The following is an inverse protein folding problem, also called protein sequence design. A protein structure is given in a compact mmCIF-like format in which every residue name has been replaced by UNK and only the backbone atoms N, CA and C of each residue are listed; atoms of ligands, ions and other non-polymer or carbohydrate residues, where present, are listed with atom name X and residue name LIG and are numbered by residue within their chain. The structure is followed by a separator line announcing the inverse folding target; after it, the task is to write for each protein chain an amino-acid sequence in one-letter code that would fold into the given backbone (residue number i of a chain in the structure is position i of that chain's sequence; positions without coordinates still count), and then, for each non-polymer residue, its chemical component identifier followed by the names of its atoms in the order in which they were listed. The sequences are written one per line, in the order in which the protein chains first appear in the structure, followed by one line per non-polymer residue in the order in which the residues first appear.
data_IF_245798151622
#
_entry.id   IF_245798151622
#
_cell.length_a   1.000
_cell.length_b   1.000
_cell.length_c   1.000
_cell.angle_alpha   90.00
_cell.angle_beta   90.00
_cell.angle_gamma   90.00
#
_symmetry.space_group_name_H-M   'P 1'
#
loop_
_entity.id
_entity.type
_entity.pdbx_description
1 polymer ?
#
# COMPACT_ATOMS: atom_id res chain seq x y z
N UNK A 1 67.84 14.64 -9.47
CA UNK A 1 67.12 13.54 -8.89
C UNK A 1 65.15 14.43 -8.18
N UNK A 2 64.88 13.93 -9.30
CA UNK A 2 63.16 14.33 -8.85
C UNK A 2 62.03 12.87 -9.09
N UNK A 3 61.96 11.72 -8.28
CA UNK A 3 61.24 10.84 -7.75
C UNK A 3 59.58 11.44 -7.86
N UNK A 4 58.88 11.36 -9.16
CA UNK A 4 57.96 10.91 -9.08
C UNK A 4 56.90 10.26 -7.58
N UNK A 5 56.28 10.87 -7.34
CA UNK A 5 55.11 10.81 -6.34
C UNK A 5 53.86 11.02 -5.72
N UNK A 6 53.41 11.76 -7.50
CA UNK A 6 51.90 12.39 -7.58
C UNK A 6 51.04 11.10 -7.96
N UNK A 7 51.23 10.26 -8.86
CA UNK A 7 50.72 8.84 -9.26
C UNK A 7 49.82 8.06 -8.72
N UNK A 8 50.04 7.74 -7.18
CA UNK A 8 49.19 7.32 -5.96
C UNK A 8 47.69 7.03 -5.75
N UNK A 9 47.52 8.52 -5.91
CA UNK A 9 46.35 8.98 -5.22
C UNK A 9 44.93 9.03 -5.82
N UNK A 10 44.82 9.16 -7.30
CA UNK A 10 44.05 9.16 -7.81
C UNK A 10 43.02 7.79 -8.16
N UNK A 11 43.93 6.71 -8.15
CA UNK A 11 42.93 5.31 -8.11
C UNK A 11 42.31 4.93 -6.97
N UNK A 12 42.41 5.76 -5.62
CA UNK A 12 41.93 5.46 -4.23
C UNK A 12 40.32 5.96 -4.65
N UNK A 13 40.37 6.93 -5.47
CA UNK A 13 38.78 7.78 -5.28
C UNK A 13 37.55 7.29 -5.99
N UNK A 14 38.27 6.11 -7.19
CA UNK A 14 37.39 5.55 -7.65
C UNK A 14 36.54 4.54 -7.71
N UNK A 15 37.03 3.64 -6.60
CA UNK A 15 36.50 2.63 -6.36
C UNK A 15 35.21 2.67 -4.82
N UNK A 16 34.88 4.10 -4.37
CA UNK A 16 34.28 4.04 -3.60
C UNK A 16 32.74 4.66 -3.70
N UNK A 17 32.36 4.79 -5.68
CA UNK A 17 30.97 5.12 -5.69
C UNK A 17 30.07 4.19 -6.28
N UNK A 18 30.17 3.28 -5.91
CA UNK A 18 29.84 1.87 -7.10
C UNK A 18 29.00 1.35 -6.55
N UNK A 19 28.15 1.42 -5.17
CA UNK A 19 27.43 0.73 -4.47
C UNK A 19 26.49 0.88 -3.64
N UNK A 20 25.94 2.14 -3.70
CA UNK A 20 24.51 2.47 -2.88
C UNK A 20 23.65 2.97 -3.71
N UNK A 21 23.44 1.92 -4.56
CA UNK A 21 22.08 1.40 -5.07
C UNK A 21 20.90 0.71 -4.24
N UNK A 22 20.05 1.95 -3.57
CA UNK A 22 18.98 0.96 -2.90
C UNK A 22 18.04 0.32 -3.61
N UNK A 23 18.10 -1.31 -3.28
CA UNK A 23 17.51 -2.00 -4.07
C UNK A 23 15.77 -1.74 -3.22
N UNK A 24 14.89 -1.06 -4.49
CA UNK A 24 13.78 -0.52 -4.25
C UNK A 24 12.58 -2.05 -3.76
N UNK A 25 13.11 -2.63 -2.65
CA UNK A 25 12.47 -3.56 -1.93
C UNK A 25 10.82 -3.15 -2.59
N UNK A 26 10.12 -4.33 -3.19
CA UNK A 26 8.73 -3.86 -3.84
C UNK A 26 8.12 -4.80 -2.75
N UNK A 27 7.27 -3.56 -1.74
CA UNK A 27 6.20 -4.19 -1.27
C UNK A 27 5.47 -5.23 -1.47
N UNK A 28 5.17 -6.35 -1.38
CA UNK A 28 4.48 -7.82 -1.78
C UNK A 28 2.60 -7.08 -1.70
N UNK A 29 1.99 -7.43 -2.29
CA UNK A 29 0.54 -6.77 -2.66
C UNK A 29 -0.54 -7.94 -2.13
N UNK A 30 -1.72 -7.62 -1.22
CA UNK A 30 -2.36 -9.27 -0.84
C UNK A 30 -3.49 -8.40 -1.27
N UNK A 31 -4.32 -9.10 -2.01
CA UNK A 31 -5.92 -9.02 -2.78
C UNK A 31 -6.80 -9.56 -1.87
N UNK A 32 -7.61 -8.54 -1.21
CA UNK A 32 -8.77 -9.13 0.00
C UNK A 32 -10.20 -10.21 -0.79
N UNK A 33 -10.23 -9.61 -2.13
CA UNK A 33 -11.34 -10.35 -2.81
C UNK A 33 -11.29 -11.49 -3.81
N UNK A 34 -10.06 -12.02 -3.30
CA UNK A 34 -9.12 -12.84 -3.98
C UNK A 34 -10.38 -14.01 -3.18
N UNK A 35 -10.64 -15.05 -4.37
CA UNK A 35 -11.86 -16.18 -4.56
C UNK A 35 -11.35 -17.30 -3.07
N UNK A 36 -9.59 -16.89 -2.77
CA UNK A 36 -9.18 -17.90 -1.37
C UNK A 36 -9.59 -17.02 0.00
N UNK A 37 -10.04 -15.52 -0.24
CA UNK A 37 -10.63 -15.26 1.12
C UNK A 37 -11.84 -14.53 1.01
N UNK A 38 -11.86 -13.33 0.49
CA UNK A 38 -13.55 -12.44 0.69
C UNK A 38 -14.22 -12.82 -0.60
N UNK A 39 -13.53 -13.46 -1.44
CA UNK A 39 -13.93 -13.10 -3.11
C UNK A 39 -15.21 -13.67 -3.43
N UNK A 40 -15.77 -15.08 -2.50
CA UNK A 40 -16.81 -16.44 -2.36
C UNK A 40 -17.88 -15.12 -1.43
N UNK A 41 -17.78 -14.30 -0.97
CA UNK A 41 -18.69 -13.70 -0.04
C UNK A 41 -19.44 -12.61 -0.78
N UNK A 42 -19.28 -12.18 -2.13
CA UNK A 42 -20.13 -11.22 -2.80
C UNK A 42 -20.37 -10.12 -1.81
N UNK A 43 -19.36 -9.32 -1.57
CA UNK A 43 -19.15 -8.15 -0.94
C UNK A 43 -18.75 -7.10 -2.08
N UNK A 44 -19.90 -6.11 -1.03
CA UNK A 44 -19.90 -4.86 -2.02
C UNK A 44 -18.70 -4.03 -1.93
N UNK A 45 -18.74 -2.90 -3.15
CA UNK A 45 -17.62 -1.98 -2.63
C UNK A 45 -16.95 -1.49 -1.68
N UNK A 46 -18.23 -0.98 -1.23
CA UNK A 46 -18.24 -0.04 -0.20
C UNK A 46 -17.69 -1.16 1.19
N UNK A 47 -18.26 -2.35 1.96
CA UNK A 47 -17.73 -3.39 2.54
C UNK A 47 -16.35 -3.36 2.29
N UNK A 48 -15.87 -3.85 0.65
CA UNK A 48 -14.20 -4.08 0.62
C UNK A 48 -13.65 -3.14 0.98
N UNK A 49 -14.02 -1.88 1.10
CA UNK A 49 -13.15 -0.72 1.27
C UNK A 49 -12.73 -0.23 2.61
N UNK A 50 -14.22 -0.38 3.30
CA UNK A 50 -14.20 -0.33 5.17
C UNK A 50 -13.30 -1.58 5.57
N UNK A 51 -13.47 -2.75 4.88
CA UNK A 51 -12.58 -4.03 5.24
C UNK A 51 -10.67 -4.06 4.94
N UNK A 52 -11.05 -3.38 3.84
CA UNK A 52 -9.35 -3.18 3.66
C UNK A 52 -8.51 -2.19 4.55
N UNK A 53 -9.42 -1.19 5.29
CA UNK A 53 -8.79 -0.28 5.65
C UNK A 53 -8.58 -0.91 7.35
N UNK A 54 -9.47 -1.24 7.90
CA UNK A 54 -9.50 -2.43 9.02
C UNK A 54 -8.66 -3.30 9.04
N UNK A 55 -8.65 -4.07 8.12
CA UNK A 55 -7.37 -4.85 7.91
C UNK A 55 -5.74 -4.25 7.72
N UNK A 56 -5.99 -3.43 6.87
CA UNK A 56 -4.39 -2.19 7.14
C UNK A 56 -4.41 -2.43 8.57
N UNK A 57 -4.95 -1.55 9.44
CA UNK A 57 -4.87 -1.25 10.98
C UNK A 57 -4.93 -2.29 11.98
N UNK A 58 -5.11 -3.15 11.18
CA UNK A 58 -5.47 -4.90 12.47
C UNK A 58 -4.38 -5.54 12.22
N UNK A 59 -3.30 -5.20 10.94
CA UNK A 59 -1.80 -5.96 10.75
C UNK A 59 -0.59 -4.72 12.15
N UNK A 60 -1.18 -3.39 12.23
CA UNK A 60 -0.41 -2.51 13.63
C UNK A 60 -1.18 -3.10 15.00
N UNK A 61 -2.00 -3.39 15.05
CA UNK A 61 -2.67 -3.87 16.34
C UNK A 61 -2.25 -4.90 17.15
N UNK A 62 -2.39 -4.26 18.11
CA UNK A 62 -2.11 -6.00 19.26
C UNK A 62 -3.40 -6.94 18.89
N UNK A 63 -3.10 -8.17 19.20
CA UNK A 63 -3.61 -9.44 19.17
C UNK A 63 -4.85 -9.19 19.81
N UNK A 64 -5.87 -9.89 19.14
CA UNK A 64 -7.23 -9.61 19.46
C UNK A 64 -7.66 -8.31 19.71
N UNK A 65 -7.41 -7.42 19.11
CA UNK A 65 -8.07 -6.12 19.06
C UNK A 65 -9.08 -6.16 18.12
N UNK A 66 -10.16 -6.04 18.52
CA UNK A 66 -11.47 -6.16 17.48
C UNK A 66 -11.68 -4.49 16.90
N UNK A 67 -11.58 -4.81 15.47
CA UNK A 67 -12.13 -3.50 14.76
C UNK A 67 -12.80 -3.09 13.52
N UNK A 68 -14.23 -2.62 14.02
CA UNK A 68 -15.32 -2.86 13.27
C UNK A 68 -15.05 -1.81 11.98
N UNK A 69 -15.67 -2.67 10.76
CA UNK A 69 -15.92 -2.80 9.81
C UNK A 69 -17.38 -1.85 9.41
N UNK A 70 -17.93 -2.43 10.03
CA UNK A 70 -19.74 -2.63 10.10
C UNK A 70 -19.84 -1.04 10.11
N UNK A 71 -21.55 -0.20 9.19
CA UNK A 71 -21.76 0.80 9.96
C UNK A 71 -22.83 0.66 11.04
N UNK A 72 -23.02 -0.69 11.50
CA UNK A 72 -23.53 -1.45 13.06
C UNK A 72 -22.83 -2.15 13.77
N UNK A 73 -23.00 -1.47 15.02
CA UNK A 73 -21.35 -2.53 15.68
C UNK A 73 -22.11 -3.84 15.93
N UNK A 74 -20.91 -4.61 15.57
CA UNK A 74 -20.79 -6.28 15.11
C UNK A 74 -21.20 -6.76 13.89
N UNK A 75 -21.80 -5.46 13.01
CA UNK A 75 -21.84 -6.48 11.57
C UNK A 75 -20.61 -7.00 10.88
N UNK A 76 -19.41 -6.35 10.76
CA UNK A 76 -17.97 -6.43 10.78
C UNK A 76 -17.08 -6.28 11.48
N UNK A 77 -16.43 -7.34 11.77
CA UNK A 77 -15.01 -6.84 12.95
C UNK A 77 -13.91 -7.31 11.96
N UNK A 78 -13.02 -6.87 12.35
CA UNK A 78 -11.48 -7.39 11.38
C UNK A 78 -10.92 -7.68 13.07
N UNK A 79 -10.03 -8.69 13.37
CA UNK A 79 -9.45 -8.57 14.36
C UNK A 79 -7.86 -9.35 13.83
N UNK A 80 -6.84 -9.14 14.60
CA UNK A 80 -5.43 -10.22 14.40
C UNK A 80 -5.63 -11.16 15.13
N UNK A 81 -5.76 -12.32 14.66
CA UNK A 81 -6.09 -13.89 15.89
C UNK A 81 -4.60 -14.56 16.31
N UNK A 82 -3.73 -14.00 15.75
CA UNK A 82 -2.52 -14.65 15.91
C UNK A 82 -1.35 -14.31 15.50
N UNK A 83 -0.08 -14.04 15.77
CA UNK A 83 1.24 -13.63 15.25
C UNK A 83 2.55 -14.72 15.52
N UNK A 84 3.31 -15.15 15.10
CA UNK A 84 4.58 -15.05 15.08
C UNK A 84 5.62 -14.83 13.90
N UNK A 85 6.91 -14.96 14.77
CA UNK A 85 8.12 -14.83 13.78
C UNK A 85 8.81 -16.10 12.93
N UNK A 86 9.28 -15.86 11.87
CA UNK A 86 9.64 -17.08 11.15
C UNK A 86 10.91 -16.74 10.55
N UNK A 87 12.15 -16.95 10.24
CA UNK A 87 13.33 -16.27 9.39
C UNK A 87 13.74 -15.41 9.62
N UNK A 88 12.93 -14.10 10.70
CA UNK A 88 13.49 -12.98 10.59
C UNK A 88 12.19 -12.13 10.00
N UNK A 89 10.98 -13.03 9.47
CA UNK A 89 9.78 -12.27 9.31
C UNK A 89 8.68 -12.22 10.13
N UNK A 90 7.86 -11.17 10.28
CA UNK A 90 6.86 -11.55 11.28
C UNK A 90 5.92 -11.97 10.45
N UNK A 91 4.76 -12.86 10.76
CA UNK A 91 3.36 -13.53 10.31
C UNK A 91 2.42 -12.92 11.01
N UNK A 92 1.11 -12.75 10.42
CA UNK A 92 -0.39 -12.21 11.51
C UNK A 92 -1.18 -13.08 10.66
N UNK A 93 -2.14 -13.71 11.43
CA UNK A 93 -3.37 -14.33 11.01
C UNK A 93 -4.53 -12.88 11.46
N UNK A 94 -5.10 -12.55 10.26
CA UNK A 94 -5.95 -11.48 10.35
C UNK A 94 -7.42 -12.52 10.31
N UNK A 95 -8.71 -12.51 11.28
CA UNK A 95 -9.60 -13.26 10.97
C UNK A 95 -10.54 -12.04 10.68
N UNK A 96 -11.62 -11.89 9.85
CA UNK A 96 -12.66 -11.45 9.52
C UNK A 96 -13.85 -11.79 9.60
N UNK A 97 -15.05 -11.72 10.68
CA UNK A 97 -16.16 -11.94 10.68
C UNK A 97 -17.07 -10.44 9.97
N UNK A 98 -18.16 -11.27 9.76
CA UNK A 98 -19.01 -10.76 9.11
C UNK A 98 -20.34 -11.15 9.19
N UNK A 99 -20.69 -10.67 10.18
CA UNK A 99 -22.34 -10.99 10.62
C UNK A 99 -23.50 -11.35 9.24
N UNK A 100 -24.19 -12.69 8.92
CA UNK A 100 -24.67 -12.88 8.23
C UNK A 100 -24.54 -13.32 7.02
N UNK A 101 -23.27 -12.99 6.63
CA UNK A 101 -22.03 -13.71 5.43
C UNK A 101 -21.71 -14.94 6.25
N UNK A 102 -20.50 -15.09 6.76
CA UNK A 102 -20.08 -15.52 7.16
C UNK A 102 -18.39 -15.21 7.94
N UNK A 103 -17.29 -15.87 8.21
CA UNK A 103 -16.01 -15.71 8.46
C UNK A 103 -15.26 -15.87 7.25
N UNK A 104 -13.69 -15.30 7.31
CA UNK A 104 -12.81 -15.68 6.65
C UNK A 104 -11.42 -15.09 7.30
N UNK A 105 -10.64 -15.69 7.20
CA UNK A 105 -9.42 -15.72 7.78
C UNK A 105 -8.11 -15.72 6.85
N UNK A 106 -7.17 -15.37 6.66
CA UNK A 106 -5.85 -15.12 5.85
C UNK A 106 -4.23 -15.07 6.79
N UNK A 107 -3.38 -15.64 6.60
CA UNK A 107 -1.81 -15.44 6.84
C UNK A 107 -1.52 -14.37 6.43
N UNK A 108 -0.84 -13.15 6.59
CA UNK A 108 -0.66 -12.28 6.07
C UNK A 108 1.28 -12.13 6.88
N UNK A 109 1.81 -12.24 5.62
CA UNK A 109 3.77 -11.88 6.12
C UNK A 109 4.37 -10.68 5.88
N UNK A 110 5.09 -9.96 6.53
CA UNK A 110 6.03 -9.36 6.22
C UNK A 110 6.98 -9.41 5.20
N UNK A 111 7.15 -8.78 4.43
CA UNK A 111 8.58 -8.61 3.91
C UNK A 111 9.41 -7.19 3.87
N UNK A 112 10.66 -7.86 4.36
CA UNK A 112 11.81 -7.21 5.06
C UNK A 112 11.48 -6.35 5.92
N UNK A 113 11.09 -6.48 6.93
CA UNK A 113 9.91 -5.83 8.11
C UNK A 113 8.88 -4.70 7.91
N UNK A 114 8.20 -5.28 6.54
CA UNK A 114 7.31 -3.78 5.98
C UNK A 114 6.16 -5.05 5.82
N UNK A 115 4.70 -4.83 6.22
CA UNK A 115 3.26 -5.22 5.83
C UNK A 115 3.25 -5.01 4.21
N UNK A 116 2.64 -5.99 3.44
CA UNK A 116 2.66 -5.83 2.20
C UNK A 116 1.16 -4.69 2.32
N UNK A 117 1.15 -4.11 1.07
CA UNK A 117 -0.10 -3.36 0.39
C UNK A 117 -0.96 -4.22 0.35
N UNK A 118 -2.58 -3.71 0.83
CA UNK A 118 -3.77 -4.45 0.60
C UNK A 118 -4.62 -4.18 -0.26
N UNK A 119 -5.03 -4.44 -0.76
CA UNK A 119 -5.87 -4.25 -2.02
C UNK A 119 -7.19 -4.50 -2.28
N UNK A 120 -8.71 -4.04 -3.24
CA UNK A 120 -9.36 -5.25 -2.99
C UNK A 120 -9.14 -5.71 -4.09
N UNK A 121 -8.30 -5.33 -5.56
CA UNK A 121 -8.82 -6.22 -6.64
C UNK A 121 -9.44 -5.22 -7.11
N UNK A 122 -10.28 -4.61 -7.23
CA UNK A 122 -11.57 -3.28 -7.20
C UNK A 122 -10.53 -2.60 -7.64
N UNK A 123 -10.10 -2.64 -8.80
CA UNK A 123 -9.06 -0.94 -9.44
C UNK A 123 -10.09 0.08 -9.21
N UNK A 124 -10.06 1.74 -9.06
CA UNK A 124 -10.89 2.12 -9.72
C UNK A 124 -10.61 2.62 -11.35
N UNK A 125 -11.65 1.61 -12.22
CA UNK A 125 -11.10 2.48 -13.51
C UNK A 125 -10.44 3.95 -13.58
N UNK A 126 -9.13 4.02 -13.74
CA UNK A 126 -8.72 5.23 -13.97
C UNK A 126 -9.42 5.89 -15.13
N UNK A 127 -10.15 7.02 -14.76
CA UNK A 127 -10.65 7.88 -15.35
C UNK A 127 -10.14 8.83 -16.26
N UNK A 128 -10.65 8.69 -17.78
CA UNK A 128 -10.26 9.41 -18.69
C UNK A 128 -9.26 10.70 -17.97
N UNK A 129 -7.86 11.61 -18.61
CA UNK A 129 -7.80 12.73 -18.17
C UNK A 129 -8.66 13.56 -18.57
N UNK A 130 -8.88 14.59 -17.27
CA UNK A 130 -9.99 15.33 -17.91
C UNK A 130 -9.11 16.58 -18.38
N UNK A 131 -9.26 17.16 -19.75
CA UNK A 131 -8.74 17.83 -20.73
C UNK A 131 -8.96 18.98 -20.14
N UNK A 132 -8.14 19.96 -19.55
CA UNK A 132 -8.44 20.77 -18.47
C UNK A 132 -9.12 22.20 -19.60
N UNK A 133 -10.00 22.75 -19.43
CA UNK A 133 -11.22 23.46 -19.95
C UNK A 133 -10.54 24.85 -19.47
N UNK A 134 -8.80 25.24 -19.76
CA UNK A 134 -8.68 26.34 -19.94
C UNK A 134 -9.23 27.78 -21.05
N UNK A 135 -10.17 28.19 -20.05
CA UNK A 135 -11.06 29.17 -21.18
C UNK A 135 -10.29 30.40 -20.11
N UNK A 136 -9.36 31.08 -20.61
CA UNK A 136 -9.01 32.34 -19.96
C UNK A 136 -9.91 33.18 -20.79
N UNK A 137 -10.48 33.69 -20.14
CA UNK A 137 -11.15 35.58 -20.19
C UNK A 137 -10.97 36.74 -19.11
N UNK A 138 -9.93 37.43 -19.40
CA UNK A 138 -10.14 38.23 -18.62
C UNK A 138 -8.81 39.61 -19.64
N UNK A 139 -9.33 40.76 -19.42
CA UNK A 139 -8.89 41.72 -19.87
C UNK A 139 -8.25 42.36 -21.64
N UNK A 140 -8.98 43.42 -21.90
CA UNK A 140 -8.66 44.82 -22.80
C UNK A 140 -9.40 44.72 -23.73
N UNK A 141 -10.63 45.88 -23.44
CA UNK A 141 -10.39 47.11 -23.88
C UNK A 141 -9.65 47.90 -25.08
N UNK A 142 -10.81 49.09 -25.41
CA UNK A 142 -10.38 49.37 -26.25
C UNK A 142 -9.80 49.85 -27.71
N UNK A 143 -11.08 50.28 -29.24
CA UNK A 143 -10.57 51.23 -29.63
C UNK A 143 -11.44 51.28 -31.16
N UNK A 144 -12.59 52.57 -31.39
CA UNK A 144 -12.44 53.14 -32.24
C UNK A 144 -13.32 52.69 -33.67
N UNK A 145 -13.92 53.64 -34.04
CA UNK A 145 -14.55 54.25 -35.61
C UNK A 145 -15.32 53.24 -36.06
N UNK A 146 -16.27 53.31 -36.29
CA UNK A 146 -17.14 54.11 -37.17
C UNK A 146 -18.58 55.21 -36.78
#
# INVERSE_FOLDING_TARGET
MLRIKAIRYIFTIVLFTFALLPLAATAATVNINAPEWLGNLKLDKKQLTEIKKQVTKALDSPIDTELECGEVRGDCVVRPAREWTYKGNRYREIVIYLHTKGHASKTIGQTNGKWPTIVTGLEPKKSPPKKDKKKSKSKKKEKKKK
#
